data_IF_810630164898
#
_entry.id   IF_810630164898
#
_cell.length_a   1.000
_cell.length_b   1.000
_cell.length_c   1.000
_cell.angle_alpha   90.00
_cell.angle_beta   90.00
_cell.angle_gamma   90.00
#
_symmetry.space_group_name_H-M   'P 1'
#
loop_
_entity.id
_entity.type
_entity.pdbx_description
1 polymer ?
#
# COMPACT_ATOMS: atom_id res chain seq x y z
N UNK A 1 -39.17 27.48 15.05
CA UNK A 1 -37.95 26.66 15.19
C UNK A 1 -37.61 26.39 14.66
N UNK A 2 -36.21 26.70 14.48
CA UNK A 2 -34.61 26.66 13.39
C UNK A 2 -33.63 25.84 14.49
N UNK A 3 -33.31 23.97 14.22
CA UNK A 3 -32.56 23.47 14.51
C UNK A 3 -31.36 23.60 13.69
N UNK A 4 -30.62 24.35 13.84
CA UNK A 4 -28.93 24.12 13.29
C UNK A 4 -27.93 23.04 14.44
N UNK A 5 -27.83 21.69 13.87
CA UNK A 5 -27.06 21.13 14.12
C UNK A 5 -25.75 21.08 13.19
N UNK A 6 -24.57 21.99 14.03
CA UNK A 6 -23.08 21.50 13.43
C UNK A 6 -23.09 20.20 13.84
N UNK A 7 -22.17 19.46 12.80
CA UNK A 7 -21.78 18.17 12.68
C UNK A 7 -20.32 18.66 13.08
N UNK A 8 -19.72 18.33 14.29
CA UNK A 8 -18.10 18.17 14.56
C UNK A 8 -17.65 17.34 14.33
N UNK A 9 -15.88 18.15 13.32
CA UNK A 9 -15.32 16.96 12.66
C UNK A 9 -14.00 16.81 13.75
N UNK A 10 -14.31 15.56 13.91
CA UNK A 10 -13.41 14.45 15.14
C UNK A 10 -12.42 14.05 14.22
N UNK A 11 -11.29 14.42 14.03
CA UNK A 11 -10.40 13.66 13.37
C UNK A 11 -9.51 12.84 14.50
N UNK A 12 -9.50 11.53 14.37
CA UNK A 12 -8.59 10.26 14.89
C UNK A 12 -8.25 9.68 14.37
N UNK A 13 -6.69 9.47 13.84
CA UNK A 13 -6.39 8.24 13.28
C UNK A 13 -5.99 7.09 14.51
N UNK A 14 -6.35 5.94 13.86
CA UNK A 14 -5.53 5.33 15.04
C UNK A 14 -4.77 4.45 13.78
N UNK A 15 -3.37 4.15 13.80
CA UNK A 15 -2.32 3.34 12.59
C UNK A 15 -2.44 2.01 14.08
N UNK A 16 -2.96 0.92 13.44
CA UNK A 16 -2.68 -0.22 14.06
C UNK A 16 -1.55 -1.11 13.49
N UNK A 17 -0.68 -0.67 13.83
CA UNK A 17 0.96 -1.37 14.04
C UNK A 17 0.81 -2.81 15.15
N UNK A 18 0.34 -3.31 14.12
CA UNK A 18 -0.04 -5.22 14.83
C UNK A 18 1.66 -5.31 15.24
N UNK A 19 1.58 -5.11 17.09
CA UNK A 19 2.29 -5.68 18.21
C UNK A 19 2.13 -7.17 17.69
N UNK A 20 3.32 -8.00 17.95
CA UNK A 20 3.44 -9.03 18.03
C UNK A 20 4.10 -9.27 19.44
N UNK A 21 3.32 -9.85 20.23
CA UNK A 21 3.69 -10.30 21.95
C UNK A 21 4.04 -11.50 22.00
N UNK A 22 5.39 -11.75 21.71
CA UNK A 22 6.41 -12.56 21.96
C UNK A 22 6.11 -13.18 23.44
N UNK A 23 5.50 -14.27 23.75
CA UNK A 23 5.17 -15.06 25.10
C UNK A 23 6.98 -15.41 25.32
N UNK A 24 7.53 -15.41 26.05
CA UNK A 24 8.73 -16.02 26.65
C UNK A 24 8.13 -17.04 27.41
N UNK A 25 8.51 -18.17 27.21
CA UNK A 25 8.44 -19.55 28.42
C UNK A 25 10.15 -19.32 29.16
N UNK A 26 10.14 -19.31 30.48
CA UNK A 26 10.81 -19.04 31.45
C UNK A 26 11.19 -21.26 31.81
N UNK A 27 12.59 -21.32 31.12
CA UNK A 27 13.05 -22.18 31.77
C UNK A 27 14.39 -22.13 32.79
N UNK A 28 14.72 -22.78 33.98
CA UNK A 28 15.55 -22.42 34.76
C UNK A 28 16.81 -23.36 34.94
N UNK A 29 17.77 -22.66 34.34
CA UNK A 29 19.23 -22.42 35.33
C UNK A 29 19.98 -23.80 35.32
N UNK A 30 21.39 -23.79 34.06
CA UNK A 30 22.42 -24.13 34.75
C UNK A 30 24.05 -23.03 34.27
N UNK A 31 24.76 -22.82 35.17
CA UNK A 31 25.53 -21.84 34.87
C UNK A 31 26.93 -22.12 34.41
N UNK A 32 27.53 -21.32 33.11
CA UNK A 32 28.31 -20.83 32.61
C UNK A 32 28.63 -19.95 31.21
N UNK A 33 28.65 -18.81 31.30
CA UNK A 33 29.25 -18.00 30.60
C UNK A 33 29.07 -17.93 29.14
N UNK A 34 28.36 -17.68 28.54
CA UNK A 34 28.40 -16.12 27.66
C UNK A 34 27.12 -16.05 26.85
N UNK A 35 26.76 -14.35 27.10
CA UNK A 35 25.44 -14.29 26.67
C UNK A 35 25.84 -14.03 24.45
N UNK A 36 25.06 -14.40 24.38
CA UNK A 36 24.84 -14.79 22.66
C UNK A 36 23.39 -14.30 22.78
N UNK A 37 23.02 -12.74 22.60
CA UNK A 37 21.53 -12.87 22.19
C UNK A 37 21.38 -12.64 20.70
N UNK A 38 21.23 -13.66 20.19
CA UNK A 38 21.01 -13.67 18.63
C UNK A 38 19.46 -13.17 18.33
N UNK A 39 19.67 -11.99 17.82
CA UNK A 39 18.35 -11.32 17.79
C UNK A 39 18.63 -12.07 16.02
N UNK A 40 17.17 -12.97 15.80
CA UNK A 40 17.29 -12.44 14.28
C UNK A 40 16.52 -11.56 13.88
N UNK A 41 16.88 -10.60 13.83
CA UNK A 41 16.53 -9.13 13.27
C UNK A 41 16.40 -10.04 11.57
N UNK A 42 15.24 -10.21 11.68
CA UNK A 42 14.78 -10.02 9.90
C UNK A 42 15.53 -9.34 9.27
N UNK A 43 16.02 -9.32 8.36
CA UNK A 43 17.17 -9.06 6.98
C UNK A 43 15.84 -8.74 6.96
N UNK A 44 15.22 -7.47 6.52
CA UNK A 44 14.72 -6.75 5.68
C UNK A 44 15.82 -6.40 3.78
N UNK A 45 15.86 -7.65 3.29
CA UNK A 45 16.18 -7.86 1.98
C UNK A 45 15.47 -6.57 1.32
N UNK A 46 16.21 -5.61 1.28
CA UNK A 46 16.10 -4.58 0.79
C UNK A 46 16.92 -5.41 -0.78
N UNK A 47 15.96 -6.12 -1.41
CA UNK A 47 16.12 -6.25 -2.53
C UNK A 47 15.20 -5.06 -3.08
N UNK A 48 16.42 -4.65 -3.70
CA UNK A 48 16.10 -3.16 -4.83
C UNK A 48 16.01 -3.87 -6.28
N UNK A 49 14.25 -3.71 -5.93
CA UNK A 49 13.54 -4.02 -7.31
C UNK A 49 13.60 -2.86 -8.29
N UNK A 50 13.84 -3.23 -9.50
CA UNK A 50 14.07 -1.83 -10.74
C UNK A 50 12.25 -1.47 -10.16
N UNK A 51 12.56 0.32 -10.15
CA UNK A 51 11.31 0.92 -10.00
C UNK A 51 10.28 0.75 -11.51
N UNK A 52 11.02 0.70 -12.63
CA UNK A 52 10.66 0.37 -14.07
C UNK A 52 9.63 -1.21 -13.73
N UNK A 53 10.18 -1.55 -13.22
CA UNK A 53 9.45 -3.21 -13.25
C UNK A 53 8.52 -3.30 -12.12
N UNK A 54 8.96 -2.97 -10.86
CA UNK A 54 7.15 -2.19 -10.22
C UNK A 54 6.01 -1.83 -11.08
N UNK A 55 6.97 -0.66 -11.46
CA UNK A 55 5.39 -0.32 -12.34
C UNK A 55 4.87 -0.76 -13.20
N UNK A 56 5.33 -1.83 -13.85
CA UNK A 56 4.62 -2.67 -14.80
C UNK A 56 4.06 -3.77 -14.08
N UNK A 57 4.73 -4.58 -12.84
CA UNK A 57 4.04 -5.30 -12.45
C UNK A 57 2.26 -4.74 -11.69
N UNK A 58 2.42 -3.65 -11.59
CA UNK A 58 1.16 -2.45 -10.60
C UNK A 58 0.35 -2.64 -11.93
N UNK A 59 0.96 -2.33 -12.70
CA UNK A 59 -0.12 -1.57 -14.16
C UNK A 59 -0.95 -3.17 -14.38
N UNK A 60 -0.45 -4.28 -14.41
CA UNK A 60 -0.71 -5.72 -14.62
C UNK A 60 -1.44 -6.34 -13.92
N UNK A 61 -1.67 -5.71 -12.38
CA UNK A 61 -2.72 -6.08 -11.51
C UNK A 61 -3.70 -4.81 -11.47
N UNK A 62 -3.48 -4.20 -11.71
CA UNK A 62 -4.90 -3.06 -11.99
C UNK A 62 -5.72 -3.10 -13.31
N UNK A 63 -5.19 -3.66 -14.23
CA UNK A 63 -5.35 -4.66 -15.63
C UNK A 63 -6.73 -5.59 -14.95
N UNK A 64 -5.80 -6.79 -14.33
CA UNK A 64 -6.71 -7.91 -13.83
C UNK A 64 -8.13 -7.39 -13.07
N UNK A 65 -7.40 -6.27 -11.80
CA UNK A 65 -8.55 -5.77 -11.08
C UNK A 65 -9.71 -5.57 -11.82
N UNK A 66 -9.60 -4.48 -13.07
CA UNK A 66 -10.65 -4.20 -13.40
C UNK A 66 -11.44 -5.21 -14.17
N UNK A 67 -10.11 -6.20 -15.16
CA UNK A 67 -11.33 -7.57 -15.74
C UNK A 67 -11.88 -8.02 -15.00
N UNK A 68 -11.63 -8.37 -13.33
CA UNK A 68 -12.00 -9.02 -12.57
C UNK A 68 -13.61 -8.21 -12.42
N UNK A 69 -13.02 -7.19 -11.47
CA UNK A 69 -14.62 -5.84 -11.09
C UNK A 69 -15.57 -6.04 -12.43
N UNK A 70 -15.55 -5.58 -13.66
CA UNK A 70 -16.35 -5.76 -14.74
C UNK A 70 -16.96 -7.20 -14.71
N UNK A 71 -16.20 -8.62 -14.03
CA UNK A 71 -16.65 -9.86 -14.09
C UNK A 71 -17.51 -10.39 -12.95
N UNK A 72 -18.06 -9.13 -12.09
CA UNK A 72 -18.20 -8.49 -10.83
C UNK A 72 -17.71 -9.65 -9.93
N UNK A 73 -16.67 -10.09 -9.96
CA UNK A 73 -15.53 -11.06 -9.07
C UNK A 73 -14.75 -10.00 -8.27
N UNK A 74 -15.54 -9.48 -7.11
CA UNK A 74 -15.09 -7.78 -6.67
C UNK A 74 -14.24 -8.12 -5.51
N UNK A 75 -13.96 -9.52 -5.40
CA UNK A 75 -13.34 -10.20 -3.95
C UNK A 75 -11.68 -9.97 -4.65
N UNK A 76 -11.94 -10.70 -5.96
CA UNK A 76 -10.69 -10.58 -6.98
C UNK A 76 -9.90 -9.72 -7.47
N UNK A 77 -11.12 -8.81 -7.29
CA UNK A 77 -11.10 -7.15 -7.86
C UNK A 77 -9.98 -6.08 -6.49
N UNK A 78 -10.78 -6.41 -5.22
CA UNK A 78 -9.98 -5.94 -4.58
C UNK A 78 -8.99 -6.25 -3.72
N UNK A 79 -8.66 -7.82 -3.93
CA UNK A 79 -7.08 -8.78 -3.69
C UNK A 79 -6.39 -8.01 -5.00
N UNK A 80 -6.76 -8.14 -6.39
CA UNK A 80 -5.67 -7.87 -7.17
C UNK A 80 -5.07 -5.98 -6.85
N UNK A 81 -5.86 -5.18 -6.50
CA UNK A 81 -5.68 -3.56 -6.19
C UNK A 81 -4.45 -3.60 -4.63
N UNK A 82 -4.99 -4.30 -3.68
CA UNK A 82 -4.24 -4.72 -2.59
C UNK A 82 -2.85 -5.34 -2.88
N UNK A 83 -2.59 -6.04 -3.71
CA UNK A 83 -1.30 -6.62 -3.59
C UNK A 83 -0.51 -5.66 -4.67
N UNK A 84 -0.79 -5.07 -5.48
CA UNK A 84 -0.55 -3.76 -6.25
C UNK A 84 0.10 -3.14 -5.10
N UNK A 85 -1.02 -2.35 -4.53
CA UNK A 85 -0.19 -1.18 -3.17
C UNK A 85 0.63 -1.76 -2.54
N UNK A 86 0.64 -2.94 -1.84
CA UNK A 86 0.83 -3.82 -0.57
C UNK A 86 2.71 -4.46 -1.04
N UNK A 87 2.35 -5.52 -1.90
CA UNK A 87 3.64 -5.88 -2.20
C UNK A 87 4.13 -5.40 -3.36
N UNK A 88 3.86 -3.66 -3.85
CA UNK A 88 4.67 -3.56 -5.29
C UNK A 88 4.72 -1.67 -4.83
N UNK A 89 3.61 -0.95 -4.90
CA UNK A 89 3.72 0.32 -4.87
C UNK A 89 4.74 0.80 -3.44
N UNK A 90 4.66 0.60 -2.34
CA UNK A 90 5.02 0.42 -1.27
C UNK A 90 6.55 0.35 -1.20
N UNK A 91 7.47 -0.21 -2.38
CA UNK A 91 8.74 0.01 -2.72
C UNK A 91 8.71 0.87 -3.16
N UNK A 92 8.21 1.88 -4.16
CA UNK A 92 8.50 2.81 -5.06
C UNK A 92 8.16 4.14 -3.71
N UNK A 93 7.51 4.21 -2.53
CA UNK A 93 7.13 5.19 -1.80
C UNK A 93 8.46 6.18 -1.55
N UNK A 94 9.37 5.25 -1.32
CA UNK A 94 10.65 5.83 -0.35
C UNK A 94 11.40 6.41 -1.39
N UNK A 95 12.11 6.14 -2.79
CA UNK A 95 12.34 6.60 -4.23
C UNK A 95 11.79 7.44 -4.51
N UNK A 96 10.28 7.29 -4.60
CA UNK A 96 9.85 8.15 -5.24
C UNK A 96 9.56 9.57 -4.58
N UNK A 97 8.93 9.71 -3.13
CA UNK A 97 9.19 10.75 -2.18
C UNK A 97 10.53 11.80 -2.14
N UNK A 98 11.70 10.91 -2.71
CA UNK A 98 12.90 11.36 -2.60
C UNK A 98 13.00 12.74 -4.25
N UNK A 99 11.91 12.19 -5.29
CA UNK A 99 12.12 12.87 -6.50
C UNK A 99 10.90 13.89 -6.21
N UNK A 100 9.16 13.56 -5.71
CA UNK A 100 8.09 14.43 -6.22
C UNK A 100 7.56 13.44 -4.36
N UNK A 101 7.43 14.23 -3.35
CA UNK A 101 7.01 13.63 -2.31
C UNK A 101 5.22 14.08 -2.55
N UNK A 102 4.66 15.02 -3.45
CA UNK A 102 3.21 15.37 -3.34
C UNK A 102 2.76 14.06 -4.67
N UNK A 103 3.35 13.96 -5.46
CA UNK A 103 2.99 12.71 -6.55
C UNK A 103 3.05 11.25 -5.68
N UNK A 104 4.05 10.71 -5.05
CA UNK A 104 3.97 9.63 -4.36
C UNK A 104 2.74 9.78 -2.85
N UNK A 105 2.53 10.82 -2.42
CA UNK A 105 1.17 10.64 -1.22
C UNK A 105 0.15 10.58 -2.21
N UNK A 106 -0.10 11.56 -3.35
CA UNK A 106 -1.18 11.26 -4.06
C UNK A 106 -1.92 9.81 -4.47
N UNK A 107 -0.61 9.20 -5.15
CA UNK A 107 -0.87 8.16 -5.72
C UNK A 107 -0.76 7.23 -4.17
N UNK A 108 -0.27 7.07 -3.48
CA UNK A 108 -0.56 6.14 -2.04
C UNK A 108 -2.17 6.35 -1.69
N UNK A 109 -2.63 7.29 -1.74
CA UNK A 109 -4.01 7.65 -0.92
C UNK A 109 -4.93 7.16 -2.43
N UNK A 110 -4.40 7.45 -3.61
CA UNK A 110 -5.56 7.09 -5.08
C UNK A 110 -5.40 5.47 -4.51
N UNK A 111 -4.72 4.84 -4.66
CA UNK A 111 -4.63 3.18 -4.84
C UNK A 111 -4.92 3.08 -3.46
N UNK A 112 -4.87 3.55 -2.37
CA UNK A 112 -4.71 2.75 -1.15
C UNK A 112 -6.01 2.56 -0.59
N UNK A 113 -6.62 4.20 -0.30
CA UNK A 113 -7.50 4.28 0.21
C UNK A 113 -8.82 3.93 -0.63
N UNK A 114 -8.86 5.23 -1.87
CA UNK A 114 -9.81 5.73 -2.84
C UNK A 114 -10.46 4.65 -3.90
N UNK A 115 -9.41 4.05 -4.33
CA UNK A 115 -9.84 3.02 -5.43
C UNK A 115 -10.33 1.55 -4.51
N UNK A 116 -9.34 1.11 -3.47
CA UNK A 116 -9.94 -0.14 -2.74
C UNK A 116 -10.92 -0.10 -1.66
N UNK A 117 -11.81 1.53 -1.39
CA UNK A 117 -12.67 1.99 -0.98
C UNK A 117 -14.13 1.88 -1.72
N UNK A 118 -13.78 2.46 -3.56
CA UNK A 118 -14.83 2.80 -4.24
C UNK A 118 -15.00 0.87 -4.84
N UNK A 119 -14.20 -0.22 -4.57
CA UNK A 119 -14.29 -1.60 -5.18
C UNK A 119 -15.28 -2.33 -3.81
N UNK A 120 -15.17 -1.88 -2.29
CA UNK A 120 -15.72 -2.35 -1.50
C UNK A 120 -16.72 -1.89 -1.09
N UNK A 121 -17.36 -0.74 -1.96
CA UNK A 121 -18.41 0.24 -1.43
C UNK A 121 -19.73 -0.45 -2.83
N UNK A 122 -19.32 -0.94 -3.84
CA UNK A 122 -19.52 -1.52 -5.29
C UNK A 122 -19.95 -0.21 -6.10
N UNK A 123 -18.76 0.65 -6.27
CA UNK A 123 -18.79 1.81 -6.49
C UNK A 123 -19.49 1.20 -8.23
N UNK A 124 -20.20 2.69 -9.38
CA UNK A 124 -20.05 2.03 -10.37
C UNK A 124 -18.87 1.92 -11.16
N UNK A 125 -19.21 0.42 -12.05
CA UNK A 125 -17.98 0.23 -13.05
C UNK A 125 -16.84 1.00 -13.74
N UNK A 126 -17.76 2.60 -14.52
CA UNK A 126 -17.01 3.80 -14.47
C UNK A 126 -16.01 4.29 -13.51
N UNK A 127 -16.85 4.11 -12.17
CA UNK A 127 -15.71 5.33 -11.14
C UNK A 127 -14.66 4.32 -11.00
N UNK A 128 -14.74 2.89 -10.95
CA UNK A 128 -13.17 2.37 -10.58
C UNK A 128 -12.65 2.37 -11.78
N UNK A 129 -12.43 2.43 -13.02
CA UNK A 129 -12.47 2.47 -14.01
C UNK A 129 -11.58 3.89 -14.30
N UNK A 130 -11.89 5.34 -14.03
CA UNK A 130 -11.68 6.07 -13.72
C UNK A 130 -11.00 6.01 -12.51
N UNK A 131 -10.82 5.62 -11.77
CA UNK A 131 -9.96 5.50 -10.58
C UNK A 131 -8.13 4.73 -10.39
N UNK A 132 -8.35 3.61 -11.73
CA UNK A 132 -7.86 2.94 -12.14
C UNK A 132 -6.68 3.52 -12.85
N UNK A 133 -7.41 4.24 -13.96
CA UNK A 133 -6.74 5.00 -14.85
C UNK A 133 -5.86 6.33 -14.64
N UNK A 134 -6.73 6.97 -13.31
CA UNK A 134 -5.81 7.91 -12.55
C UNK A 134 -4.45 7.61 -12.00
N UNK A 135 -4.32 6.28 -11.59
CA UNK A 135 -3.38 5.43 -10.93
C UNK A 135 -2.56 5.53 -11.51
N UNK A 136 -2.99 4.61 -12.76
CA UNK A 136 -2.15 4.89 -14.22
C UNK A 136 -0.91 5.80 -14.40
N UNK A 137 -2.12 6.89 -14.77
CA UNK A 137 -1.07 8.68 -15.14
C UNK A 137 -0.28 8.78 -14.08
N UNK A 138 -0.57 8.23 -12.64
CA UNK A 138 0.44 8.76 -11.53
C UNK A 138 1.52 8.05 -11.80
N UNK A 139 1.38 7.06 -12.50
CA UNK A 139 2.74 5.78 -12.48
C UNK A 139 3.27 6.41 -13.69
N UNK A 140 2.88 7.00 -14.85
CA UNK A 140 3.54 7.37 -16.31
C UNK A 140 4.58 8.81 -15.64
N UNK A 141 4.08 9.51 -14.92
CA UNK A 141 4.79 10.45 -14.33
C UNK A 141 5.95 10.27 -12.97
N UNK A 142 5.99 9.28 -12.53
CA UNK A 142 6.52 8.64 -11.81
C UNK A 142 7.60 7.69 -12.58
N UNK A 143 7.44 6.63 -13.75
CA UNK A 143 8.43 6.54 -14.46
C UNK A 143 9.13 7.25 -14.96
N UNK A 144 8.36 8.50 -15.62
CA UNK A 144 9.04 9.47 -16.34
C UNK A 144 10.39 10.05 -15.03
N UNK A 145 9.91 10.33 -14.10
CA UNK A 145 11.07 10.73 -12.94
C UNK A 145 11.78 9.78 -12.28
N UNK A 146 11.87 8.67 -12.58
CA UNK A 146 13.00 7.21 -12.40
C UNK A 146 14.03 7.13 -13.95
N UNK A 147 13.17 7.49 -14.79
CA UNK A 147 14.13 7.47 -16.26
C UNK A 147 15.11 8.48 -16.37
N UNK A 148 14.68 9.95 -15.03
CA UNK A 148 15.89 11.08 -15.85
C UNK A 148 16.62 10.39 -14.35
N UNK A 149 16.94 10.13 -13.87
CA UNK A 149 17.90 9.73 -12.89
C UNK A 149 18.95 9.44 -13.52
N UNK A 150 20.53 9.98 -13.16
CA UNK A 150 21.95 9.17 -14.16
C UNK A 150 22.03 7.46 -13.67
#
# INVERSE_FOLDING_TARGET
MKNKNAISKNKIGILSMMMITAVTLLFMASPTSIYAQESEAASAESTSREPIAIINEIRTLLTQANNQYAGQDFVGAEASVQTAYLDHYEYLEGPLAALDPELMEATEILIRETLIGAIQDRAPLTEVQSLINNVNTNLDQAEVLFQQQP
#
